data_IF_681308501713
#
_entry.id   IF_681308501713
#
_cell.length_a   1.000
_cell.length_b   1.000
_cell.length_c   1.000
_cell.angle_alpha   90.00
_cell.angle_beta   90.00
_cell.angle_gamma   90.00
#
_symmetry.space_group_name_H-M   'P 1'
#
loop_
_entity.id
_entity.type
_entity.pdbx_description
1 polymer ?
#
# COMPACT_ATOMS: atom_id res chain seq x y z
N UNK A 1 -1.79 -20.96 -3.04
CA UNK A 1 -2.16 -19.51 -2.41
C UNK A 1 -3.28 -18.76 -3.12
N UNK A 2 -4.11 -18.07 -2.12
CA UNK A 2 -5.18 -17.60 -2.80
C UNK A 2 -5.22 -15.74 -2.74
N UNK A 3 -5.24 -14.90 -3.78
CA UNK A 3 -4.86 -13.45 -3.11
C UNK A 3 -6.60 -12.68 -4.13
N UNK A 4 -7.20 -12.19 -3.36
CA UNK A 4 -8.09 -11.80 -3.58
C UNK A 4 -7.84 -9.89 -3.43
N UNK A 5 -8.71 -9.40 -4.39
CA UNK A 5 -8.57 -8.09 -4.64
C UNK A 5 -9.69 -7.28 -4.23
N UNK A 6 -9.99 -6.48 -3.68
CA UNK A 6 -11.30 -5.46 -3.18
C UNK A 6 -11.68 -4.58 -4.40
N UNK A 7 -13.11 -4.37 -4.55
CA UNK A 7 -12.83 -3.16 -5.04
C UNK A 7 -12.77 -1.90 -3.90
N UNK A 8 -11.45 -0.69 -4.26
CA UNK A 8 -11.08 -0.33 -3.01
C UNK A 8 -10.95 1.40 -3.89
N UNK A 9 -11.68 1.59 -5.21
CA UNK A 9 -11.42 2.78 -5.67
C UNK A 9 -10.17 3.11 -6.13
N UNK A 10 -9.65 4.22 -5.93
CA UNK A 10 -8.90 4.55 -6.11
C UNK A 10 -7.43 3.66 -5.32
N UNK A 11 -7.73 3.51 -4.04
CA UNK A 11 -6.73 2.08 -3.07
C UNK A 11 -6.63 1.06 -3.76
N UNK A 12 -6.02 0.58 -2.95
CA UNK A 12 -5.45 -0.78 -2.42
C UNK A 12 -5.81 -1.81 -1.55
N UNK A 13 -6.54 -2.65 -1.51
CA UNK A 13 -7.20 -3.62 -0.48
C UNK A 13 -7.13 -5.42 -0.78
N UNK A 14 -6.17 -5.83 -0.21
CA UNK A 14 -6.03 -7.41 -0.14
C UNK A 14 -6.35 -8.12 0.69
N UNK A 15 -6.63 -9.35 0.47
CA UNK A 15 -6.89 -10.39 1.18
C UNK A 15 -6.30 -11.78 0.32
N UNK A 16 -4.81 -12.20 1.44
CA UNK A 16 -3.79 -12.94 1.16
C UNK A 16 -3.99 -13.90 1.72
N UNK A 17 -4.57 -15.63 1.76
CA UNK A 17 -5.19 -16.76 1.84
C UNK A 17 -3.56 -17.58 1.79
N UNK A 18 -3.49 -18.06 3.09
CA UNK A 18 -2.21 -19.63 2.51
C UNK A 18 -2.69 -20.32 3.14
N UNK A 19 -2.22 -21.95 2.32
CA UNK A 19 -2.81 -23.51 2.76
C UNK A 19 -3.84 -23.76 1.67
N UNK A 20 -3.64 -24.98 1.67
CA UNK A 20 -4.87 -25.84 0.75
C UNK A 20 -6.58 -25.98 2.06
N UNK A 21 -5.93 -25.94 3.14
CA UNK A 21 -7.05 -25.50 4.36
C UNK A 21 -7.14 -24.46 4.79
N UNK A 22 -6.69 -23.32 4.08
CA UNK A 22 -6.37 -21.73 4.08
C UNK A 22 -6.36 -21.74 5.29
N UNK A 23 -5.45 -21.87 6.31
CA UNK A 23 -5.21 -21.87 7.86
C UNK A 23 -4.23 -20.00 8.29
N UNK A 24 -3.75 -19.43 7.55
CA UNK A 24 -3.20 -18.24 7.51
C UNK A 24 -3.43 -17.14 6.42
N UNK A 25 -3.47 -16.06 6.96
CA UNK A 25 -3.90 -14.63 6.39
C UNK A 25 -3.10 -13.50 6.56
N UNK A 26 -3.41 -12.80 5.52
CA UNK A 26 -2.32 -11.40 5.40
C UNK A 26 -3.56 -10.62 4.86
N UNK A 27 -3.60 -9.09 5.69
CA UNK A 27 -4.26 -8.32 4.59
C UNK A 27 -3.41 -7.05 4.51
N UNK A 28 -3.11 -6.18 3.07
CA UNK A 28 -2.15 -5.60 2.40
C UNK A 28 -3.29 -4.70 2.07
N UNK A 29 -2.92 -3.87 2.90
CA UNK A 29 -4.20 -2.21 2.60
C UNK A 29 -5.56 -2.48 3.07
N UNK A 30 -6.21 -1.86 2.95
CA UNK A 30 -7.87 -1.82 3.22
C UNK A 30 -8.68 -1.05 2.52
N UNK A 31 -7.94 -0.26 1.69
CA UNK A 31 -8.79 0.76 0.90
C UNK A 31 -9.26 1.93 1.37
N UNK A 32 -10.60 2.50 0.93
CA UNK A 32 -11.62 3.35 1.62
C UNK A 32 -12.77 2.70 2.75
N UNK A 33 -12.85 3.43 3.70
CA UNK A 33 -13.87 2.95 4.86
C UNK A 33 -14.99 2.42 4.20
N UNK A 34 -15.44 2.54 2.87
CA UNK A 34 -16.71 2.10 1.98
C UNK A 34 -16.51 0.41 1.74
N UNK A 35 -14.39 0.28 1.34
CA UNK A 35 -14.55 -1.21 1.11
C UNK A 35 -14.44 -1.69 2.06
N UNK A 36 -14.45 -0.92 3.22
CA UNK A 36 -14.34 -2.13 4.33
C UNK A 36 -15.44 -2.73 4.92
N UNK A 37 -16.72 -1.55 4.72
CA UNK A 37 -17.81 -1.78 4.97
C UNK A 37 -18.71 -2.91 4.19
N UNK A 38 -18.31 -2.32 2.74
CA UNK A 38 -18.46 -3.43 1.64
C UNK A 38 -18.33 -4.68 1.55
N UNK A 39 -17.46 -4.59 1.69
CA UNK A 39 -16.35 -5.97 1.79
C UNK A 39 -15.34 -6.60 2.66
N UNK A 40 -14.69 -6.22 3.28
CA UNK A 40 -13.64 -6.57 4.00
C UNK A 40 -14.89 -7.50 5.16
N UNK A 41 -15.38 -6.17 5.88
CA UNK A 41 -16.44 -6.79 7.29
C UNK A 41 -16.88 -7.86 7.23
N UNK A 42 -17.58 -8.00 6.43
CA UNK A 42 -18.23 -9.82 6.31
C UNK A 42 -17.34 -10.68 6.21
N UNK A 43 -16.21 -10.74 5.08
CA UNK A 43 -15.17 -11.58 5.06
C UNK A 43 -14.78 -11.84 6.55
N UNK A 44 -14.34 -11.01 7.02
CA UNK A 44 -13.39 -11.31 8.26
C UNK A 44 -13.92 -11.58 9.36
N UNK A 45 -15.52 -11.46 9.64
CA UNK A 45 -16.29 -12.16 10.66
C UNK A 45 -16.84 -13.48 9.96
N UNK A 46 -16.55 -13.86 8.64
CA UNK A 46 -16.81 -15.26 8.32
C UNK A 46 -15.46 -15.47 8.52
N UNK A 47 -14.44 -14.76 8.42
CA UNK A 47 -12.77 -16.43 9.04
C UNK A 47 -13.18 -16.76 10.25
N UNK A 48 -13.43 -14.88 10.95
CA UNK A 48 -13.56 -15.33 12.63
C UNK A 48 -14.63 -16.66 13.08
N UNK A 49 -15.29 -16.56 12.21
CA UNK A 49 -16.64 -17.61 12.54
C UNK A 49 -16.19 -18.81 12.26
N UNK A 50 -15.14 -19.37 11.29
CA UNK A 50 -13.98 -20.24 10.74
C UNK A 50 -13.36 -20.65 12.01
N UNK A 51 -12.92 -19.82 12.48
CA UNK A 51 -11.87 -20.35 13.65
C UNK A 51 -10.29 -19.76 13.36
N UNK A 52 -10.64 -18.78 12.25
CA UNK A 52 -9.13 -18.14 11.65
C UNK A 52 -8.70 -16.64 12.33
N UNK A 53 -8.08 -16.34 11.96
CA UNK A 53 -7.20 -15.12 12.32
C UNK A 53 -6.49 -14.32 11.11
N UNK A 54 -6.17 -13.15 11.50
CA UNK A 54 -5.28 -12.72 10.42
C UNK A 54 -3.95 -12.53 11.55
N UNK A 55 -2.40 -12.81 10.64
CA UNK A 55 -1.55 -13.05 10.80
C UNK A 55 -0.64 -11.85 10.82
N UNK A 56 -1.15 -11.03 9.97
CA UNK A 56 -0.50 -9.73 9.52
C UNK A 56 -1.25 -8.79 8.57
N UNK A 57 -1.61 -7.53 9.48
CA UNK A 57 -1.77 -6.34 8.83
C UNK A 57 -0.98 -5.32 8.32
N UNK A 58 -1.07 -5.16 6.87
CA UNK A 58 0.08 -4.63 6.19
C UNK A 58 -0.66 -3.13 5.70
N UNK A 59 0.00 -1.71 6.84
CA UNK A 59 -0.67 -0.97 5.71
C UNK A 59 0.44 -0.05 5.15
N UNK A 60 0.68 0.01 3.96
CA UNK A 60 1.63 0.10 3.15
C UNK A 60 2.19 1.86 3.37
N UNK A 61 1.20 2.89 3.48
CA UNK A 61 1.62 4.01 3.52
C UNK A 61 0.69 4.38 4.22
N UNK A 62 0.32 5.91 4.51
CA UNK A 62 -0.19 7.07 5.12
C UNK A 62 -1.64 7.29 4.34
N UNK A 63 -1.99 6.92 3.15
CA UNK A 63 -2.80 7.59 2.22
C UNK A 63 -4.27 7.25 2.41
N UNK A 64 -5.31 8.12 1.97
CA UNK A 64 -6.80 7.82 2.78
C UNK A 64 -6.99 6.76 2.28
N UNK A 65 -6.73 6.07 0.82
CA UNK A 65 -6.94 4.94 0.03
C UNK A 65 -6.42 3.83 0.34
N UNK A 66 -5.57 3.77 1.49
CA UNK A 66 -4.88 2.80 1.84
C UNK A 66 -5.40 2.45 3.16
N UNK A 67 -5.37 3.63 4.31
CA UNK A 67 -5.33 2.80 5.45
C UNK A 67 -7.07 3.03 6.24
N UNK A 68 -7.91 3.88 4.76
CA UNK A 68 -9.39 4.47 5.37
C UNK A 68 -10.31 3.20 5.98
N UNK A 69 -9.86 1.76 5.37
CA UNK A 69 -10.72 0.53 5.67
C UNK A 69 -10.42 0.18 6.89
N UNK A 70 -9.27 0.25 7.27
CA UNK A 70 -8.13 -0.31 8.69
C UNK A 70 -8.57 0.78 9.50
N UNK A 71 -8.36 1.88 9.48
CA UNK A 71 -9.17 2.66 10.66
C UNK A 71 -10.14 2.78 11.02
N UNK A 72 -11.38 2.19 10.54
CA UNK A 72 -13.03 1.63 10.56
C UNK A 72 -12.77 0.34 10.93
N UNK A 73 -12.29 -0.61 10.52
CA UNK A 73 -11.90 -1.93 10.76
C UNK A 73 -10.87 -1.77 12.75
N UNK A 74 -9.97 -1.31 13.03
CA UNK A 74 -9.58 -0.83 14.25
C UNK A 74 -10.15 -0.67 15.33
N UNK A 75 -11.00 0.34 14.72
CA UNK A 75 -11.97 1.26 15.49
C UNK A 75 -13.36 0.75 16.06
N UNK A 76 -13.91 -0.64 15.03
CA UNK A 76 -14.98 -1.37 14.99
C UNK A 76 -14.30 -2.86 15.62
N UNK A 77 -13.05 -3.16 15.70
CA UNK A 77 -12.98 -4.93 16.55
C UNK A 77 -12.30 -4.26 17.97
N UNK A 78 -12.19 -3.38 17.93
CA UNK A 78 -11.87 -3.23 19.55
C UNK A 78 -10.65 -3.94 20.31
N UNK A 79 -10.48 -3.56 21.06
CA UNK A 79 -9.16 -4.21 21.89
C UNK A 79 -8.41 -5.63 21.45
N UNK A 80 -7.22 -5.70 21.29
CA UNK A 80 -6.72 -7.25 20.45
C UNK A 80 -7.11 -8.61 20.86
N UNK A 81 -6.91 -8.29 22.72
CA UNK A 81 -7.45 -9.43 23.19
C UNK A 81 -8.59 -10.06 23.48
N UNK A 82 -9.80 -8.98 23.04
CA UNK A 82 -10.80 -9.86 23.24
C UNK A 82 -12.07 -8.79 22.08
N UNK A 83 -11.25 -9.23 20.66
CA UNK A 83 -11.70 -8.45 19.74
C UNK A 83 -12.84 -8.75 19.05
N UNK A 84 -14.11 -7.87 18.83
CA UNK A 84 -15.38 -7.77 18.20
C UNK A 84 -15.32 -8.38 16.92
N UNK A 85 -14.16 -8.75 16.43
CA UNK A 85 -14.65 -9.12 14.33
C UNK A 85 -13.52 -10.17 14.31
N UNK A 86 -12.77 -10.04 14.31
CA UNK A 86 -11.57 -10.95 13.90
C UNK A 86 -10.28 -10.95 14.53
N UNK A 87 -9.36 -11.76 15.40
CA UNK A 87 -7.85 -11.58 15.87
C UNK A 87 -6.90 -11.22 15.12
N UNK A 88 -6.36 -9.86 15.35
CA UNK A 88 -5.41 -10.14 14.18
C UNK A 88 -4.03 -9.75 14.90
N UNK A 89 -3.29 -10.64 14.61
CA UNK A 89 -2.09 -10.74 15.10
C UNK A 89 -0.77 -10.26 15.49
N UNK A 90 -0.57 -9.33 14.56
CA UNK A 90 0.25 -8.50 14.02
C UNK A 90 0.23 -7.26 13.01
N UNK A 91 0.29 -5.91 13.29
CA UNK A 91 0.07 -4.91 12.45
C UNK A 91 1.67 -4.11 11.85
N UNK A 92 1.70 -4.06 10.76
CA UNK A 92 2.33 -3.54 10.29
C UNK A 92 2.51 -2.26 9.58
N UNK A 93 3.03 -1.27 10.16
CA UNK A 93 2.66 0.13 9.69
C UNK A 93 3.93 0.87 10.24
N UNK A 94 4.50 2.09 9.16
CA UNK A 94 6.03 2.84 9.81
C UNK A 94 4.83 4.43 10.15
N UNK A 95 4.55 4.73 11.41
CA UNK A 95 4.54 5.94 11.95
C UNK A 95 5.43 6.57 12.95
N UNK A 96 5.15 7.85 12.88
CA UNK A 96 6.48 8.87 13.61
C UNK A 96 6.90 8.03 15.08
N UNK A 97 6.16 7.42 15.59
CA UNK A 97 6.89 6.82 16.65
C UNK A 97 7.70 5.56 16.31
N UNK A 98 7.79 5.06 15.04
CA UNK A 98 8.99 4.70 15.03
C UNK A 98 10.15 4.92 14.01
N UNK A 99 9.71 6.23 13.63
CA UNK A 99 10.96 7.21 12.97
C UNK A 99 11.86 7.71 14.09
N UNK A 100 11.45 7.74 15.10
CA UNK A 100 12.13 8.10 16.64
C UNK A 100 12.61 7.64 17.29
N UNK A 101 13.79 7.19 17.73
CA UNK A 101 14.37 6.07 18.61
C UNK A 101 14.19 6.92 20.24
N UNK A 102 14.66 8.11 20.14
CA UNK A 102 14.72 9.21 21.14
C UNK A 102 13.86 10.32 21.49
N UNK A 103 12.34 9.95 21.67
CA UNK A 103 11.33 11.74 22.36
C UNK A 103 12.47 11.58 23.65
N UNK A 104 12.75 12.78 23.34
CA UNK A 104 13.58 12.79 25.03
C UNK A 104 11.96 13.33 26.21
N UNK A 105 12.11 12.43 26.89
CA UNK A 105 11.25 12.40 28.17
C UNK A 105 11.27 13.80 29.03
N UNK A 106 12.05 15.08 28.69
CA UNK A 106 11.68 15.91 28.82
C UNK A 106 9.67 16.41 28.67
N UNK A 107 9.29 16.47 29.56
CA UNK A 107 8.16 17.26 29.68
C UNK A 107 7.96 18.55 28.95
N UNK A 108 7.33 18.59 28.11
CA UNK A 108 7.21 20.06 27.56
C UNK A 108 5.91 20.07 26.95
N UNK A 109 5.03 19.54 27.59
CA UNK A 109 3.33 19.79 27.68
C UNK A 109 3.23 20.93 28.19
N UNK A 110 3.29 21.84 26.85
CA UNK A 110 3.32 23.66 27.80
C UNK A 110 1.81 23.58 26.58
N UNK A 111 0.62 24.07 26.96
CA UNK A 111 -0.80 24.42 26.60
C UNK A 111 -0.39 25.05 25.25
N UNK A 112 0.78 25.53 24.99
CA UNK A 112 0.59 25.74 23.20
C UNK A 112 1.58 25.04 22.44
N UNK A 113 1.95 23.73 22.79
CA UNK A 113 2.17 22.72 21.94
C UNK A 113 0.94 21.79 22.05
N UNK A 114 0.01 21.87 22.99
CA UNK A 114 -1.68 20.99 22.44
C UNK A 114 -2.08 22.20 21.36
N UNK A 115 -2.15 23.27 21.73
CA UNK A 115 -3.17 24.24 20.73
C UNK A 115 -2.29 24.02 19.21
N UNK A 116 -1.08 24.25 19.19
CA UNK A 116 -0.48 23.38 17.56
C UNK A 116 -0.86 22.30 17.34
N UNK A 117 -1.12 21.13 18.17
CA UNK A 117 -1.21 20.44 17.72
C UNK A 117 -2.61 19.69 17.42
N UNK A 118 -3.49 20.08 17.80
CA UNK A 118 -4.91 20.55 18.09
C UNK A 118 -5.12 21.72 16.15
N UNK A 119 -4.51 22.39 15.95
CA UNK A 119 -4.56 22.99 14.85
C UNK A 119 -4.16 22.71 13.34
N UNK A 120 -3.23 21.43 13.81
CA UNK A 120 -2.97 20.80 12.72
C UNK A 120 -4.21 19.39 12.67
N UNK A 121 -4.14 18.42 13.48
CA UNK A 121 -5.63 17.82 13.37
C UNK A 121 -6.78 18.51 13.05
N UNK A 122 -7.55 19.52 13.36
CA UNK A 122 -8.37 20.23 13.01
C UNK A 122 -8.19 20.94 11.67
N UNK A 123 -7.33 21.40 11.14
CA UNK A 123 -6.93 21.37 10.02
C UNK A 123 -7.28 19.87 9.00
N UNK A 124 -6.48 19.30 9.72
CA UNK A 124 -6.61 17.83 8.26
C UNK A 124 -7.85 17.08 8.37
N UNK A 125 -8.45 17.27 9.48
CA UNK A 125 -10.12 17.05 9.25
C UNK A 125 -10.79 17.93 8.78
N UNK A 126 -10.77 18.89 8.62
CA UNK A 126 -11.30 19.76 7.54
C UNK A 126 -11.62 19.53 5.90
N UNK A 127 -10.09 19.35 6.13
CA UNK A 127 -10.30 18.71 4.58
C UNK A 127 -10.66 17.68 4.04
N UNK A 128 -10.68 16.39 5.15
CA UNK A 128 -11.31 15.23 4.38
C UNK A 128 -12.65 15.31 4.77
N UNK A 129 -12.72 16.32 5.67
CA UNK A 129 -14.68 16.28 5.68
C UNK A 129 -15.29 16.83 4.51
N UNK A 130 -14.62 17.67 3.61
CA UNK A 130 -14.82 18.85 2.60
C UNK A 130 -14.66 17.36 1.24
N UNK A 131 -14.01 16.88 0.97
CA UNK A 131 -13.19 16.05 0.00
C UNK A 131 -14.38 14.74 -0.03
N UNK A 132 -15.51 14.51 -1.65
CA UNK A 132 -16.26 13.71 -1.88
C UNK A 132 -15.69 12.23 -1.13
N UNK A 133 -16.73 11.32 -0.45
CA UNK A 133 -16.55 10.71 0.31
C UNK A 133 -16.75 10.68 1.63
N UNK A 134 -17.42 9.82 1.95
CA UNK A 134 -18.22 10.04 3.41
C UNK A 134 -17.26 9.16 4.37
N UNK A 135 -16.50 10.44 4.90
CA UNK A 135 -15.78 10.25 6.36
C UNK A 135 -16.27 10.80 6.76
N UNK A 136 -16.76 10.82 7.79
CA UNK A 136 -17.05 11.29 9.01
C UNK A 136 -16.17 11.52 9.53
N UNK A 137 -14.54 12.39 9.22
CA UNK A 137 -13.57 12.56 10.69
C UNK A 137 -14.09 13.25 11.43
N UNK A 138 -15.56 13.46 12.06
CA UNK A 138 -16.07 13.68 13.09
C UNK A 138 -15.11 13.22 14.57
N UNK A 139 -14.08 13.61 14.57
CA UNK A 139 -13.84 13.91 15.56
C UNK A 139 -13.18 12.26 16.22
N UNK A 140 -12.44 11.85 15.01
CA UNK A 140 -11.58 10.14 15.44
C UNK A 140 -10.09 10.45 15.59
N UNK A 141 -9.77 9.45 16.02
CA UNK A 141 -8.49 9.26 16.35
C UNK A 141 -7.86 8.34 14.93
N UNK A 142 -6.41 8.57 15.24
CA UNK A 142 -5.60 7.82 13.78
C UNK A 142 -5.42 6.55 13.86
N UNK A 143 -4.91 6.06 13.25
CA UNK A 143 -4.35 4.77 12.82
C UNK A 143 -3.48 4.17 13.56
N UNK A 144 -2.32 4.57 14.20
CA UNK A 144 -1.52 4.92 15.70
C UNK A 144 -1.89 4.92 16.85
N UNK A 145 -3.05 5.44 16.92
CA UNK A 145 -3.74 5.69 18.32
C UNK A 145 -4.52 4.52 18.44
N UNK A 146 -5.25 4.03 17.16
CA UNK A 146 -5.78 3.12 17.90
C UNK A 146 -5.27 1.63 17.71
N UNK A 147 -4.19 1.32 16.85
CA UNK A 147 -3.06 0.43 17.34
C UNK A 147 -2.75 0.17 18.85
N UNK A 148 -2.32 1.42 19.55
CA UNK A 148 -1.47 1.74 20.65
C UNK A 148 -2.82 1.75 21.69
N UNK A 149 -3.79 2.57 22.10
CA UNK A 149 -4.86 2.07 22.26
C UNK A 149 -5.63 0.80 22.79
N UNK A 150 -5.82 -0.08 21.52
CA UNK A 150 -6.48 -1.07 21.67
C UNK A 150 -5.34 -2.70 21.91
N UNK A 151 -4.05 -1.98 22.27
CA UNK A 151 -3.10 -3.06 22.63
C UNK A 151 -3.00 -3.90 21.25
N UNK A 152 -2.76 -3.32 20.10
CA UNK A 152 -2.40 -4.18 18.74
C UNK A 152 -0.85 -4.72 19.05
N UNK A 153 -0.33 -6.05 18.49
CA UNK A 153 1.14 -6.23 18.16
C UNK A 153 1.42 -5.03 17.01
N UNK A 154 2.57 -4.43 17.49
CA UNK A 154 2.99 -3.73 16.42
C UNK A 154 4.20 -3.55 15.64
N UNK A 155 4.64 -3.53 14.42
CA UNK A 155 5.75 -4.18 13.90
C UNK A 155 6.82 -4.96 14.89
N UNK A 156 6.27 -6.01 15.51
CA UNK A 156 7.17 -6.35 16.59
C UNK A 156 7.90 -7.19 16.10
N UNK A 157 7.88 -8.01 14.47
CA UNK A 157 8.86 -8.55 13.69
C UNK A 157 10.27 -7.67 13.72
N UNK A 158 10.11 -6.44 13.97
CA UNK A 158 11.24 -5.44 14.10
C UNK A 158 11.42 -4.61 15.83
N UNK A 159 10.92 -5.97 16.48
CA UNK A 159 11.28 -5.43 18.42
C UNK A 159 10.24 -3.94 18.40
N UNK A 160 9.26 -3.22 17.48
CA UNK A 160 8.80 -2.58 17.32
C UNK A 160 8.77 -0.89 17.13
N UNK A 161 10.41 -1.44 16.21
CA UNK A 161 10.68 -0.51 15.35
C UNK A 161 10.27 -0.01 14.04
N UNK A 162 10.65 1.06 12.85
CA UNK A 162 10.06 0.76 11.50
C UNK A 162 10.32 -0.16 10.62
N UNK A 163 9.58 -0.82 10.07
CA UNK A 163 9.30 -1.42 8.93
C UNK A 163 10.76 -1.25 8.13
N UNK A 164 11.58 -1.73 7.75
CA UNK A 164 12.58 -0.97 7.02
C UNK A 164 13.88 -1.99 6.45
N UNK A 165 14.05 -1.76 4.96
CA UNK A 165 15.02 -2.49 4.50
C UNK A 165 16.20 -2.94 5.57
N UNK A 166 16.27 -4.59 5.44
CA UNK A 166 17.11 -4.83 6.91
C UNK A 166 18.11 -5.87 5.94
N UNK A 167 19.01 -5.68 5.30
CA UNK A 167 19.95 -7.10 4.27
C UNK A 167 19.19 -7.77 4.07
N UNK A 168 17.58 -7.29 3.71
CA UNK A 168 16.75 -8.25 3.29
C UNK A 168 16.50 -9.42 3.90
N UNK A 169 16.63 -9.28 5.16
CA UNK A 169 16.29 -10.27 5.93
C UNK A 169 15.07 -11.44 6.28
N UNK A 170 14.98 -12.70 5.62
CA UNK A 170 13.29 -13.21 5.60
C UNK A 170 12.87 -13.20 6.97
N UNK A 171 11.91 -12.46 6.88
CA UNK A 171 10.72 -12.46 7.82
C UNK A 171 9.68 -13.45 7.95
N UNK A 172 10.19 -14.44 9.20
CA UNK A 172 9.10 -15.95 9.29
C UNK A 172 7.98 -15.79 9.93
N UNK A 173 6.68 -15.39 9.22
CA UNK A 173 5.48 -15.08 9.42
C UNK A 173 4.79 -16.95 10.03
N UNK A 174 5.64 -17.93 9.22
CA UNK A 174 5.30 -19.29 9.68
C UNK A 174 6.28 -20.22 8.75
N UNK A 175 6.05 -21.15 9.25
CA UNK A 175 6.60 -22.36 8.53
C UNK A 175 7.09 -22.53 7.02
N UNK A 176 6.21 -21.94 6.59
CA UNK A 176 6.26 -21.75 5.09
C UNK A 176 6.13 -20.81 4.42
N UNK A 177 5.67 -19.28 5.19
CA UNK A 177 5.33 -18.44 4.75
C UNK A 177 6.81 -16.94 5.24
N UNK A 178 7.06 -16.70 4.63
CA UNK A 178 8.60 -15.77 4.71
C UNK A 178 8.01 -14.23 3.90
N UNK A 179 8.40 -12.88 4.67
CA UNK A 179 8.53 -12.05 3.86
C UNK A 179 9.98 -11.24 3.39
N UNK A 180 9.96 -10.60 2.32
CA UNK A 180 11.67 -9.85 2.43
C UNK A 180 10.94 -8.06 1.88
N UNK A 181 11.49 -7.80 2.60
CA UNK A 181 11.27 -5.98 2.87
C UNK A 181 12.38 -5.39 1.21
N UNK A 182 11.68 -4.56 0.72
CA UNK A 182 12.57 -3.83 -0.42
C UNK A 182 12.43 -2.48 -0.41
N UNK A 183 11.26 -1.82 0.60
CA UNK A 183 10.81 -0.68 0.41
C UNK A 183 10.32 -0.31 2.32
N UNK A 184 10.65 0.87 2.95
CA UNK A 184 11.01 1.63 2.31
C UNK A 184 12.49 1.76 3.04
N UNK A 185 13.59 2.47 2.35
CA UNK A 185 14.79 2.76 2.56
C UNK A 185 15.00 3.60 4.24
N UNK A 186 15.96 3.25 5.07
CA UNK A 186 16.05 4.23 5.87
C UNK A 186 16.51 5.69 5.50
N UNK A 187 17.06 6.41 4.38
CA UNK A 187 16.99 7.22 3.85
C UNK A 187 15.75 8.09 3.35
N UNK A 188 14.67 7.47 3.48
CA UNK A 188 13.35 7.59 2.95
C UNK A 188 12.13 8.02 4.20
N UNK A 189 12.53 7.16 4.78
CA UNK A 189 12.13 7.37 6.48
C UNK A 189 12.33 8.33 7.50
N UNK A 190 14.06 9.23 6.90
CA UNK A 190 14.48 10.26 7.36
C UNK A 190 13.67 11.22 6.43
N UNK A 191 13.98 11.57 5.33
CA UNK A 191 12.89 12.56 4.85
C UNK A 191 11.40 12.72 5.25
N UNK A 192 10.34 11.90 5.60
CA UNK A 192 8.99 12.15 6.31
C UNK A 192 9.40 12.45 7.60
N UNK A 193 10.62 12.09 8.55
CA UNK A 193 10.90 12.60 9.71
C UNK A 193 11.62 14.26 9.43
N UNK A 194 12.20 14.83 8.73
CA UNK A 194 12.60 15.73 8.64
C UNK A 194 11.64 17.20 8.48
N UNK A 195 10.80 16.57 7.42
CA UNK A 195 9.35 16.80 6.69
C UNK A 195 8.64 17.28 8.17
N UNK A 196 8.02 16.50 8.96
CA UNK A 196 7.39 16.79 10.22
C UNK A 196 8.24 17.82 11.36
N UNK A 197 9.49 17.04 11.40
CA UNK A 197 10.15 18.33 12.14
C UNK A 197 10.03 19.64 12.06
N UNK A 198 10.39 19.83 10.55
CA UNK A 198 9.88 21.20 9.71
C UNK A 198 9.11 22.01 9.60
N UNK A 199 8.07 21.34 9.50
CA UNK A 199 6.33 21.84 10.13
C UNK A 199 6.52 22.34 11.59
N UNK A 200 6.52 21.45 12.94
CA UNK A 200 6.47 22.07 14.07
C UNK A 200 7.44 23.20 14.15
N UNK A 201 8.73 23.52 13.73
CA UNK A 201 9.90 24.08 13.94
C UNK A 201 8.91 25.49 13.50
N UNK A 202 8.42 25.45 12.03
CA UNK A 202 8.03 26.69 11.21
C UNK A 202 6.48 27.17 12.31
N UNK A 203 6.00 26.33 13.27
CA UNK A 203 4.66 26.67 14.16
C UNK A 203 5.51 27.31 15.37
N UNK A 204 6.44 26.79 16.10
CA UNK A 204 7.03 27.22 17.12
C UNK A 204 8.57 26.41 16.84
N UNK A 205 9.72 27.58 16.96
CA UNK A 205 11.08 27.28 17.47
C UNK A 205 11.31 26.70 18.44
N UNK A 206 11.42 25.70 18.11
CA UNK A 206 12.76 24.47 19.54
C UNK A 206 11.89 24.02 19.73
N UNK A 207 10.59 23.46 19.53
CA UNK A 207 9.47 22.65 19.61
C UNK A 207 9.82 21.24 19.64
N UNK A 208 9.06 20.31 21.14
CA UNK A 208 10.14 19.53 21.86
C UNK A 208 8.44 18.51 21.04
N UNK A 209 9.52 17.15 21.13
CA UNK A 209 8.60 15.73 20.54
C UNK A 209 8.15 15.24 21.88
N UNK A 210 7.09 14.81 21.67
CA UNK A 210 6.48 13.88 22.51
C UNK A 210 5.53 12.91 22.45
N UNK A 211 5.52 11.97 23.32
CA UNK A 211 4.71 10.69 22.97
C UNK A 211 2.82 10.76 23.43
N UNK A 212 2.41 11.09 22.61
CA UNK A 212 0.97 11.09 22.79
C UNK A 212 -0.20 10.78 21.66
N UNK A 213 -1.26 10.43 21.83
CA UNK A 213 -2.32 10.55 20.74
C UNK A 213 -2.12 11.93 20.26
N UNK A 214 -2.19 12.47 20.97
CA UNK A 214 -2.38 14.27 20.36
C UNK A 214 -1.31 14.52 18.83
N UNK A 215 -0.40 13.73 19.86
CA UNK A 215 0.97 14.02 18.31
C UNK A 215 1.01 13.05 17.25
N UNK A 216 0.83 12.10 17.52
CA UNK A 216 -0.05 10.41 16.42
C UNK A 216 -0.63 10.93 15.69
N UNK A 217 -2.16 12.01 15.83
CA UNK A 217 -3.09 12.23 15.53
C UNK A 217 -2.64 13.09 14.37
N UNK A 218 -2.03 14.19 14.69
CA UNK A 218 -1.61 15.41 14.01
C UNK A 218 -0.38 15.24 13.18
N UNK A 219 0.62 13.98 13.31
CA UNK A 219 2.14 13.63 12.13
C UNK A 219 0.61 12.85 11.10
N UNK A 220 -0.11 12.48 11.27
CA UNK A 220 -0.80 11.14 10.50
C UNK A 220 -1.76 12.46 9.54
N UNK A 221 -2.68 13.38 10.16
CA UNK A 221 -3.32 14.53 9.55
C UNK A 221 -2.45 15.01 8.90
N UNK A 222 -1.37 15.65 9.35
CA UNK A 222 -0.28 16.47 8.50
C UNK A 222 0.42 15.35 6.94
N UNK A 223 0.86 14.63 7.23
CA UNK A 223 0.82 13.15 6.50
C UNK A 223 -0.20 13.31 4.85
N UNK A 224 -1.34 12.67 5.74
CA UNK A 224 -2.66 12.52 4.39
C UNK A 224 -2.66 13.67 3.54
N UNK A 225 -2.07 14.97 4.03
CA UNK A 225 -2.72 16.61 3.26
C UNK A 225 -2.04 16.64 2.32
N UNK A 226 -0.70 16.05 2.30
CA UNK A 226 0.20 16.14 0.67
C UNK A 226 0.08 16.38 -0.46
N UNK A 227 -0.43 14.76 -0.37
CA UNK A 227 -0.92 14.34 -1.73
C UNK A 227 -1.50 14.62 -2.74
N UNK A 228 -2.16 15.30 -2.49
CA UNK A 228 -3.35 15.90 -3.19
C UNK A 228 -3.15 17.34 -4.04
N UNK A 229 -1.49 17.45 -4.06
CA UNK A 229 -1.29 18.34 -4.79
C UNK A 229 -0.47 17.60 -6.15
N UNK A 230 -0.07 16.72 -6.30
CA UNK A 230 0.35 16.11 -6.97
C UNK A 230 -0.63 15.11 -8.12
N UNK A 231 -1.97 14.99 -8.34
CA UNK A 231 -3.01 13.84 -9.02
C UNK A 231 -3.53 15.30 -9.57
N UNK A 232 -3.53 16.14 -9.70
CA UNK A 232 -3.62 17.66 -10.45
C UNK A 232 -3.26 17.31 -11.57
N UNK A 233 -3.41 16.40 -13.09
CA UNK A 233 -3.68 17.23 -14.54
C UNK A 233 -3.25 16.23 -15.44
N UNK A 234 -3.21 14.50 -14.97
CA UNK A 234 -3.73 13.76 -16.21
C UNK A 234 -4.79 13.47 -16.75
N UNK A 235 -5.10 15.08 -17.37
CA UNK A 235 -6.62 14.31 -18.41
C UNK A 235 -6.12 12.95 -19.13
N UNK A 236 -6.36 11.85 -19.45
CA UNK A 236 -6.34 10.89 -19.47
C UNK A 236 -6.62 11.30 -21.35
N UNK A 237 -5.69 11.40 -22.18
CA UNK A 237 -5.78 11.18 -23.46
C UNK A 237 -5.99 9.97 -23.85
N UNK A 238 -7.74 9.90 -24.35
CA UNK A 238 -8.52 9.29 -24.35
C UNK A 238 -8.58 9.53 -26.08
N UNK A 239 -7.43 9.19 -26.97
CA UNK A 239 -7.18 8.81 -28.55
C UNK A 239 -6.36 7.86 -28.60
N UNK A 240 -6.77 6.44 -27.72
CA UNK A 240 -6.58 5.33 -27.74
C UNK A 240 -6.25 4.20 -28.85
N UNK A 241 -6.08 5.25 -30.52
CA UNK A 241 -6.31 4.35 -31.44
C UNK A 241 -5.15 4.88 -32.78
N UNK A 242 -4.55 6.10 -32.54
CA UNK A 242 -3.53 6.53 -33.12
C UNK A 242 -2.12 6.20 -32.94
N UNK A 243 -1.34 5.20 -31.94
CA UNK A 243 -0.94 3.95 -31.95
C UNK A 243 -1.12 3.32 -30.57
N UNK A 244 -1.07 2.21 -30.25
CA UNK A 244 -0.90 1.36 -28.89
C UNK A 244 0.98 1.29 -28.22
N UNK A 245 1.55 1.89 -29.77
CA UNK A 245 3.16 2.08 -29.26
C UNK A 245 3.46 2.73 -28.18
N UNK A 246 5.03 2.77 -28.10
CA UNK A 246 5.12 3.92 -26.48
C UNK A 246 6.53 3.78 -26.53
N UNK A 247 7.24 5.01 -26.72
CA UNK A 247 8.04 5.25 -26.63
C UNK A 247 9.54 4.93 -25.45
N UNK A 248 9.71 3.34 -25.35
CA UNK A 248 10.60 2.68 -24.01
C UNK A 248 11.62 4.05 -23.95
N UNK A 249 12.72 4.53 -25.04
CA UNK A 249 13.84 5.47 -24.65
C UNK A 249 12.89 6.41 -23.88
N UNK A 250 12.22 7.13 -24.29
CA UNK A 250 11.23 8.50 -22.54
C UNK A 250 11.22 8.26 -21.74
N UNK A 251 12.77 9.32 -21.00
CA UNK A 251 12.56 9.24 -19.71
C UNK A 251 11.33 9.22 -18.96
N UNK A 252 10.98 8.35 -17.66
CA UNK A 252 10.18 8.65 -17.13
C UNK A 252 9.81 9.72 -15.91
N UNK A 253 8.92 10.64 -15.55
CA UNK A 253 9.35 11.35 -14.41
C UNK A 253 8.96 10.88 -13.68
N UNK A 254 9.92 10.51 -12.11
CA UNK A 254 9.30 10.07 -11.08
C UNK A 254 8.65 10.56 -10.06
N UNK A 255 7.91 9.89 -9.21
CA UNK A 255 7.33 10.59 -7.85
C UNK A 255 8.22 10.82 -6.77
N UNK A 256 8.10 11.84 -6.78
CA UNK A 256 8.70 12.61 -5.45
C UNK A 256 7.89 12.85 -4.14
N UNK A 257 6.59 11.90 -4.09
CA UNK A 257 5.88 12.01 -2.80
C UNK A 257 6.72 11.12 -1.57
N UNK A 258 7.05 12.18 -0.72
CA UNK A 258 7.92 11.06 0.43
C UNK A 258 7.14 10.61 0.99
N UNK A 259 5.77 10.48 1.15
CA UNK A 259 4.92 9.36 1.97
C UNK A 259 4.91 7.89 0.71
N UNK A 260 4.69 8.00 -0.71
CA UNK A 260 4.78 6.81 -1.23
C UNK A 260 5.91 6.62 -1.80
N UNK A 261 7.38 7.46 -1.22
CA UNK A 261 8.48 6.78 -1.00
C UNK A 261 8.98 6.27 0.16
N UNK A 262 8.15 6.09 0.95
CA UNK A 262 8.03 5.27 2.69
C UNK A 262 7.00 4.03 2.13
N UNK A 263 6.48 3.55 1.24
CA UNK A 263 5.43 2.71 1.18
C UNK A 263 6.41 1.44 1.52
N UNK A 264 5.53 0.88 2.32
CA UNK A 264 6.27 -0.68 2.56
C UNK A 264 5.92 -1.69 1.32
N UNK A 265 6.83 -1.96 0.27
CA UNK A 265 7.14 -3.20 -0.38
C UNK A 265 8.01 -4.50 -0.12
N UNK A 266 7.39 -5.34 -0.71
CA UNK A 266 7.92 -6.77 -0.21
C UNK A 266 7.53 -7.43 -0.93
N UNK A 267 8.19 -8.82 -1.17
CA UNK A 267 7.85 -10.08 -1.37
C UNK A 267 7.53 -11.26 -0.66
N UNK A 268 6.21 -11.94 -0.41
CA UNK A 268 5.99 -13.15 -0.12
C UNK A 268 6.48 -14.49 -1.10
N UNK A 269 6.87 -15.21 -0.18
CA UNK A 269 7.78 -16.32 -0.15
C UNK A 269 6.85 -17.10 0.47
N UNK A 270 5.85 -18.25 -0.36
CA UNK A 270 5.11 -19.30 0.20
C UNK A 270 5.42 -20.18 -0.85
N UNK A 271 6.16 -21.64 0.17
CA UNK A 271 6.21 -22.98 -0.95
C UNK A 271 7.00 -22.50 -1.83
N UNK A 272 6.48 -23.05 -2.95
CA UNK A 272 7.63 -22.71 -4.03
C UNK A 272 7.07 -21.43 -4.63
N UNK A 273 5.82 -20.68 -4.14
CA UNK A 273 5.21 -19.24 -4.78
C UNK A 273 6.61 -18.35 -4.70
N UNK A 274 6.55 -17.13 -5.70
CA UNK A 274 7.13 -15.66 -5.09
C UNK A 274 5.41 -14.53 -5.66
N UNK A 275 5.54 -14.09 -4.13
CA UNK A 275 4.54 -12.82 -5.14
C UNK A 275 5.13 -11.61 -4.50
N UNK A 276 4.96 -10.86 -5.29
CA UNK A 276 6.04 -9.17 -5.52
C UNK A 276 4.56 -8.27 -5.20
N UNK A 277 4.81 -7.47 -4.05
CA UNK A 277 3.87 -6.16 -3.92
C UNK A 277 4.46 -4.92 -3.70
N UNK A 278 4.09 -4.51 -4.83
CA UNK A 278 5.27 -2.89 -5.05
C UNK A 278 4.45 -1.28 -3.61
N UNK A 279 3.75 -2.04 -3.28
CA UNK A 279 2.92 -0.28 -2.44
C UNK A 279 2.71 0.50 -3.30
N UNK A 280 3.39 2.09 -2.89
CA UNK A 280 3.37 2.99 -4.00
C UNK A 280 4.40 3.91 -4.02
N UNK A 281 5.46 2.79 -3.73
CA UNK A 281 6.87 2.96 -3.65
C UNK A 281 7.64 3.56 -5.43
N UNK A 282 8.80 3.93 -4.93
CA UNK A 282 9.59 4.60 -5.96
C UNK A 282 10.46 3.64 -6.76
N UNK A 283 10.15 3.42 -7.87
CA UNK A 283 10.76 2.39 -8.56
C UNK A 283 12.60 2.20 -9.08
N UNK A 284 12.80 3.35 -8.83
CA UNK A 284 14.44 3.40 -8.25
C UNK A 284 14.71 2.41 -7.08
N UNK A 285 14.42 2.78 -6.08
CA UNK A 285 14.27 2.30 -4.70
C UNK A 285 14.16 -0.06 -4.49
N UNK A 286 13.15 0.13 -5.53
CA UNK A 286 12.63 -0.93 -5.69
C UNK A 286 13.74 -2.00 -7.00
N UNK A 287 14.32 -0.94 -8.06
CA UNK A 287 15.30 -1.37 -8.65
C UNK A 287 16.38 -2.01 -7.87
N UNK A 288 17.03 -0.72 -7.32
CA UNK A 288 18.18 -1.19 -6.11
C UNK A 288 18.04 -2.44 -5.49
N UNK A 289 16.58 -2.49 -4.74
CA UNK A 289 16.97 -3.29 -3.67
C UNK A 289 16.36 -4.55 -4.01
N UNK A 290 16.01 -5.10 -5.68
CA UNK A 290 16.04 -6.15 -6.15
C UNK A 290 17.64 -6.80 -6.79
N UNK A 291 17.90 -5.39 -7.51
CA UNK A 291 19.48 -5.55 -8.24
C UNK A 291 20.58 -6.17 -6.38
N UNK A 292 20.72 -5.83 -5.66
CA UNK A 292 21.44 -6.34 -4.02
C UNK A 292 20.99 -7.55 -3.89
N UNK A 293 19.46 -7.74 -4.18
CA UNK A 293 19.09 -9.26 -3.72
C UNK A 293 19.34 -10.43 -4.36
N UNK A 294 19.69 -10.15 -5.79
CA UNK A 294 19.89 -10.92 -6.83
C UNK A 294 21.47 -10.87 -6.67
N UNK A 295 22.08 -9.98 -6.46
CA UNK A 295 23.47 -10.15 -6.14
C UNK A 295 23.65 -10.55 -4.88
N UNK A 296 23.71 -10.55 -3.76
CA UNK A 296 24.41 -10.89 -2.52
C UNK A 296 23.38 -12.40 -2.37
N UNK A 297 22.30 -12.97 -2.47
CA UNK A 297 21.46 -14.14 -2.33
C UNK A 297 21.34 -14.99 -3.50
N UNK A 298 21.97 -14.35 -4.69
CA UNK A 298 21.65 -15.16 -6.11
C UNK A 298 20.08 -15.35 -6.19
N UNK A 299 18.82 -14.69 -6.21
CA UNK A 299 17.76 -14.40 -6.03
C UNK A 299 17.31 -15.00 -7.43
N UNK A 300 16.22 -15.38 -7.36
CA UNK A 300 15.75 -15.81 -8.45
C UNK A 300 14.47 -15.01 -8.77
N UNK A 301 14.73 -13.92 -9.56
CA UNK A 301 13.46 -12.75 -10.29
C UNK A 301 12.22 -12.99 -10.75
N UNK A 302 12.11 -14.23 -10.98
CA UNK A 302 10.92 -14.92 -11.49
C UNK A 302 9.77 -14.87 -10.69
N UNK A 303 8.63 -14.25 -10.88
CA UNK A 303 7.29 -14.10 -9.61
C UNK A 303 6.37 -14.88 -10.13
N UNK A 304 5.82 -15.22 -9.44
CA UNK A 304 4.09 -15.71 -9.71
C UNK A 304 3.12 -14.89 -10.14
N UNK A 305 3.17 -13.61 -9.56
CA UNK A 305 2.26 -12.69 -9.53
C UNK A 305 3.23 -11.50 -8.98
N UNK A 306 2.88 -10.57 -9.64
CA UNK A 306 3.02 -9.00 -9.75
C UNK A 306 2.34 -8.26 -9.02
N UNK A 307 2.00 -7.21 -8.22
CA UNK A 307 1.02 -6.35 -7.83
C UNK A 307 1.56 -5.02 -8.12
N UNK A 308 1.54 -4.52 -9.45
CA UNK A 308 2.20 -2.84 -9.66
C UNK A 308 2.19 -2.04 -8.96
N UNK A 309 2.98 -1.04 -8.92
CA UNK A 309 2.98 0.14 -7.83
C UNK A 309 2.06 1.06 -7.76
N UNK A 310 1.21 1.95 -6.88
CA UNK A 310 0.31 3.18 -7.00
C UNK A 310 -0.70 2.69 -8.17
N UNK A 311 -1.36 2.12 -8.12
CA UNK A 311 -2.78 1.79 -9.17
C UNK A 311 -2.12 1.91 -10.53
N UNK A 312 -1.06 1.70 -11.01
CA UNK A 312 -0.66 2.00 -12.38
C UNK A 312 -0.19 2.99 -12.74
N UNK A 313 0.40 4.28 -11.79
CA UNK A 313 0.90 5.75 -12.03
C UNK A 313 2.02 5.35 -12.85
N UNK A 314 2.28 6.38 -13.86
CA UNK A 314 2.68 6.66 -14.69
C UNK A 314 4.28 6.72 -14.45
N UNK A 315 4.39 7.01 -12.88
CA UNK A 315 5.28 7.81 -12.20
C UNK A 315 6.29 7.06 -11.69
N UNK A 316 5.50 5.76 -11.16
CA UNK A 316 5.69 4.50 -10.28
C UNK A 316 6.31 3.47 -10.73
N UNK A 317 6.21 3.46 -12.26
CA UNK A 317 7.25 2.16 -13.02
C UNK A 317 8.03 2.03 -13.85
N UNK A 318 8.81 2.00 -14.51
CA UNK A 318 9.88 2.42 -15.78
C UNK A 318 10.22 0.82 -16.44
N UNK A 319 10.81 0.99 -17.33
CA UNK A 319 11.78 -0.29 -17.96
C UNK A 319 12.56 -0.83 -17.17
N UNK A 320 13.75 0.05 -16.66
CA UNK A 320 14.16 -0.45 -15.63
C UNK A 320 14.38 -1.07 -14.32
N UNK A 321 13.30 -1.33 -13.95
CA UNK A 321 11.93 -1.93 -13.04
C UNK A 321 11.92 -3.06 -13.56
N UNK A 322 11.28 -3.17 -14.91
CA UNK A 322 10.57 -4.21 -15.63
C UNK A 322 11.79 -5.01 -16.52
N UNK A 323 12.92 -4.53 -16.60
CA UNK A 323 13.99 -5.48 -16.78
C UNK A 323 14.20 -6.16 -15.69
N UNK A 324 14.03 -6.04 -14.84
CA UNK A 324 14.62 -7.05 -13.55
C UNK A 324 14.41 -7.75 -12.99
N UNK A 325 12.63 -8.16 -13.31
CA UNK A 325 12.02 -8.73 -12.88
C UNK A 325 10.63 -9.56 -14.01
N UNK A 326 10.16 -10.34 -13.55
CA UNK A 326 9.64 -11.34 -14.76
C UNK A 326 8.43 -12.18 -14.05
N UNK A 327 7.22 -12.13 -14.89
CA UNK A 327 6.01 -12.43 -14.14
C UNK A 327 4.85 -12.72 -15.47
N UNK A 328 4.20 -13.48 -15.37
CA UNK A 328 3.25 -13.86 -16.37
C UNK A 328 1.75 -13.61 -15.75
N UNK A 329 1.93 -13.57 -14.65
CA UNK A 329 0.33 -12.42 -14.06
C UNK A 329 0.57 -10.95 -13.33
N UNK A 330 -0.06 -9.89 -13.70
CA UNK A 330 0.44 -8.90 -13.46
C UNK A 330 -1.07 -8.22 -12.73
N UNK A 331 -1.13 -7.67 -11.58
CA UNK A 331 -2.10 -7.31 -11.07
C UNK A 331 -2.22 -5.64 -11.02
N UNK A 332 -3.19 -5.07 -11.12
CA UNK A 332 -3.32 -3.45 -11.59
C UNK A 332 -4.68 -3.34 -10.78
N UNK A 333 -4.40 -2.53 -9.70
CA UNK A 333 -5.74 -1.66 -8.89
C UNK A 333 -6.02 -0.66 -9.48
N UNK A 334 -7.25 0.20 -9.55
CA UNK A 334 -8.05 1.56 -9.60
C UNK A 334 -8.94 1.38 -10.56
N UNK A 335 -10.18 2.46 -9.93
CA UNK A 335 -11.37 2.25 -10.69
C UNK A 335 -11.14 2.91 -12.17
N UNK A 336 -10.06 4.38 -12.57
CA UNK A 336 -10.28 4.92 -13.45
C UNK A 336 -9.87 6.19 -13.56
N UNK A 337 -10.71 6.88 -12.21
CA UNK A 337 -11.42 8.52 -11.67
C UNK A 337 -10.31 9.11 -11.92
N UNK A 338 -9.37 8.83 -11.26
CA UNK A 338 -8.58 9.93 -11.15
C UNK A 338 -6.94 9.47 -12.42
N UNK A 339 -7.29 9.01 -13.44
CA UNK A 339 -6.58 9.01 -14.46
C UNK A 339 -5.65 7.13 -14.42
N UNK A 340 -5.35 6.91 -13.31
CA UNK A 340 -4.79 4.83 -13.04
C UNK A 340 -5.77 4.37 -12.91
N UNK A 341 -5.86 2.90 -13.52
CA UNK A 341 -4.42 2.83 -14.04
C UNK A 341 -4.54 3.10 -15.68
N UNK A 342 -2.94 3.70 -15.41
CA UNK A 342 -2.87 4.42 -16.79
C UNK A 342 -2.16 3.48 -18.33
N UNK A 343 -2.63 3.72 -18.92
CA UNK A 343 -2.57 2.88 -20.03
C UNK A 343 -0.93 2.60 -20.65
N UNK A 344 -0.12 3.39 -20.84
CA UNK A 344 1.14 3.75 -20.54
C UNK A 344 2.12 2.51 -19.71
N UNK A 345 1.32 2.55 -18.51
CA UNK A 345 2.23 1.54 -17.81
C UNK A 345 1.81 -0.03 -18.40
N UNK A 346 0.31 0.37 -18.61
CA UNK A 346 0.24 -0.89 -19.38
C UNK A 346 0.93 -1.49 -20.70
N UNK A 347 1.24 -0.51 -21.11
CA UNK A 347 2.26 -0.67 -22.17
C UNK A 347 3.44 -0.94 -21.86
N UNK A 348 4.34 -0.36 -21.22
CA UNK A 348 5.75 -1.00 -20.44
C UNK A 348 5.77 -2.09 -20.21
N UNK A 349 4.89 -2.65 -19.50
CA UNK A 349 4.78 -4.56 -19.16
C UNK A 349 4.36 -5.47 -19.84
N UNK A 350 3.56 -4.68 -21.13
CA UNK A 350 3.30 -5.52 -22.30
C UNK A 350 4.72 -5.20 -23.39
N UNK A 351 5.25 -4.41 -23.12
CA UNK A 351 6.78 -4.45 -24.26
C UNK A 351 7.80 -5.78 -22.96
N UNK A 352 7.50 -5.13 -21.41
CA UNK A 352 9.10 -6.22 -21.07
C UNK A 352 8.66 -7.70 -21.24
N UNK A 353 9.85 -8.56 -21.55
CA UNK A 353 9.64 -10.25 -21.46
C UNK A 353 8.88 -10.35 -22.47
N UNK A 354 8.61 -9.71 -23.91
CA UNK A 354 7.62 -9.87 -24.76
C UNK A 354 7.35 -11.60 -25.12
N UNK A 355 8.42 -12.62 -25.22
CA UNK A 355 8.09 -13.69 -24.98
C UNK A 355 7.09 -14.88 -23.96
N UNK A 356 6.89 -14.19 -23.19
CA UNK A 356 5.91 -14.59 -21.47
C UNK A 356 4.51 -13.56 -22.57
N UNK A 357 3.81 -14.50 -22.08
CA UNK A 357 2.10 -14.70 -22.28
C UNK A 357 1.85 -13.85 -20.87
N UNK A 358 0.77 -13.05 -21.08
CA UNK A 358 0.82 -11.75 -19.90
C UNK A 358 -0.82 -11.81 -19.52
N UNK A 359 -0.81 -12.20 -17.97
CA UNK A 359 -2.46 -11.96 -17.41
C UNK A 359 -2.70 -10.62 -16.85
N UNK A 360 -3.37 -9.91 -17.21
CA UNK A 360 -3.70 -8.44 -16.46
C UNK A 360 -4.52 -8.50 -15.50
N UNK A 361 -4.57 -8.46 -13.89
CA UNK A 361 -5.91 -8.66 -13.31
C UNK A 361 -6.27 -7.23 -13.09
N UNK A 362 -7.37 -6.56 -13.02
CA UNK A 362 -8.20 -5.76 -12.88
C UNK A 362 -8.92 -5.80 -11.62
N UNK A 363 -8.89 -4.62 -10.82
CA UNK A 363 -10.54 -5.10 -9.41
C UNK A 363 -11.74 -4.23 -9.99
N UNK A 364 -11.08 -3.72 -11.35
CA UNK A 364 -12.90 -2.86 -12.28
C UNK A 364 -12.69 -3.42 -13.30
N UNK A 365 -14.02 -3.49 -13.40
CA UNK A 365 -14.47 -3.68 -15.26
C UNK A 365 -14.57 -1.71 -15.45
N UNK A 366 -14.05 -1.21 -16.62
CA UNK A 366 -14.60 0.07 -17.10
C UNK A 366 -14.43 0.37 -18.73
N UNK A 367 -15.41 1.18 -19.49
CA UNK A 367 -15.16 1.08 -20.70
C UNK A 367 -13.27 0.88 -21.39
N UNK A 368 -12.66 1.48 -20.68
CA UNK A 368 -11.24 1.84 -21.19
C UNK A 368 -10.43 0.72 -20.87
N UNK A 369 -11.00 -0.37 -20.03
CA UNK A 369 -10.18 -1.68 -20.04
C UNK A 369 -11.08 -2.89 -21.19
N UNK A 370 -12.02 -2.27 -21.54
CA UNK A 370 -12.05 -2.89 -22.82
C UNK A 370 -11.71 -2.56 -23.91
N UNK A 371 -11.00 -1.13 -24.45
CA UNK A 371 -10.46 -0.85 -25.18
C UNK A 371 -8.88 -1.97 -25.34
N UNK A 372 -8.75 -2.68 -24.38
CA UNK A 372 -7.43 -3.77 -24.13
C UNK A 372 -8.17 -5.17 -24.78
N UNK A 373 -9.25 -5.35 -24.67
CA UNK A 373 -10.30 -6.32 -24.83
C UNK A 373 -10.09 -6.58 -26.39
N UNK A 374 -9.34 -6.00 -27.29
CA UNK A 374 -9.37 -6.37 -28.51
C UNK A 374 -7.97 -7.48 -29.05
N UNK A 375 -8.56 -8.18 -30.01
CA UNK A 375 -8.32 -9.07 -29.95
C UNK A 375 -6.83 -8.95 -30.94
N UNK A 376 -6.08 -7.97 -31.94
CA UNK A 376 -5.22 -7.70 -32.47
C UNK A 376 -4.08 -7.26 -31.59
N UNK A 377 -4.66 -6.55 -30.78
CA UNK A 377 -3.52 -5.99 -29.43
C UNK A 377 -3.45 -7.49 -28.71
N UNK A 378 -3.87 -8.26 -28.16
CA UNK A 378 -4.11 -9.37 -27.53
C UNK A 378 -3.07 -10.26 -27.71
N UNK A 379 -3.13 -10.06 -29.55
CA UNK A 379 -2.52 -11.28 -29.88
C UNK A 379 -0.96 -10.60 -30.04
N UNK A 380 -0.95 -9.64 -30.53
CA UNK A 380 0.29 -8.98 -30.97
C UNK A 380 0.87 -8.79 -29.85
N UNK A 381 0.84 -8.56 -28.70
CA UNK A 381 1.31 -8.11 -27.28
C UNK A 381 1.28 -9.27 -26.70
N UNK A 382 0.39 -10.57 -26.59
CA UNK A 382 -0.10 -11.65 -26.30
C UNK A 382 -0.19 -11.86 -24.80
N UNK A 383 -1.49 -10.81 -24.84
CA UNK A 383 -1.99 -11.21 -23.07
C UNK A 383 -3.05 -11.55 -23.12
N UNK A 384 -3.65 -11.58 -21.75
CA UNK A 384 -5.50 -11.34 -21.83
C UNK A 384 -5.68 -10.69 -20.17
N UNK A 385 -6.68 -10.19 -20.58
CA UNK A 385 -7.05 -8.92 -19.45
C UNK A 385 -8.45 -10.12 -18.29
N UNK A 386 -7.94 -9.64 -17.24
CA UNK A 386 -9.08 -10.47 -16.57
C UNK A 386 -9.51 -9.26 -15.58
N UNK A 387 -11.28 -9.18 -15.40
CA UNK A 387 -11.70 -8.60 -14.79
C UNK A 387 -12.96 -9.30 -13.77
N UNK A 388 -13.23 -8.22 -12.24
CA UNK A 388 -14.53 -9.22 -11.83
C UNK A 388 -15.62 -8.88 -12.28
N UNK A 389 -16.94 -9.92 -12.09
CA UNK A 389 -18.26 -9.29 -12.53
C UNK A 389 -18.50 -7.64 -11.40
N UNK A 390 -19.41 -7.12 -11.72
CA UNK A 390 -19.65 -6.07 -11.45
C UNK A 390 -20.21 -5.62 -9.99
N UNK A 391 -19.03 -5.30 -9.03
CA UNK A 391 -19.27 -5.24 -7.45
C UNK A 391 -18.30 -6.16 -6.99
N UNK A 392 -17.86 -7.20 -7.49
CA UNK A 392 -16.99 -8.73 -7.00
C UNK A 392 -15.78 -8.14 -6.63
N UNK A 393 -15.40 -8.26 -5.97
CA UNK A 393 -13.68 -8.79 -5.81
C UNK A 393 -12.84 -9.89 -7.05
N UNK A 394 -11.65 -9.57 -7.18
CA UNK A 394 -11.08 -10.54 -8.37
C UNK A 394 -10.21 -11.50 -7.43
N UNK A 395 -10.26 -13.11 -7.52
CA UNK A 395 -9.93 -14.29 -6.99
C UNK A 395 -8.50 -14.56 -7.82
N UNK A 396 -7.41 -14.57 -7.04
CA UNK A 396 -6.38 -15.44 -8.10
C UNK A 396 -5.92 -16.78 -7.14
N UNK A 397 -5.98 -16.90 -8.00
CA UNK A 397 -5.58 -18.69 -7.40
C UNK A 397 -3.91 -18.97 -7.78
N UNK A 398 -3.37 -19.17 -6.80
CA UNK A 398 -1.80 -19.69 -7.10
C UNK A 398 -1.55 -21.33 -6.94
N UNK A 399 -2.17 -22.12 -8.04
CA UNK A 399 -1.51 -23.22 -7.72
C UNK A 399 0.03 -24.12 -7.65
N UNK A 400 -0.37 -25.37 -6.89
CA UNK A 400 1.16 -25.63 -7.05
C UNK A 400 1.03 -27.38 -6.48
#
# INVERSE_FOLDING_TARGET
>A
MLIEMFPAKSGDSFLVSFGENIKEHMIIDSGFKDTYDNYLKEKLEKLSKDGHSINLLVITHIDKDHIGGALELLKTNGHSENPKIIKIKEIWHNSYRQLELNCNNGISNTQDHNEILQSIILNGQSMINNQKGKISASQGSMLSSYILENGYKWNGAYDGKAIVINNYERLVMSDDIRLIVLSPTGESLEKLKKRWRKELERKKSGFQFEDGKLFDDAYEFFMMRQDEKSDYGIKRKISAMESFSIDLTKPVELDTSETNESSIAFIIEYKTHKVLFLGDSNPKIITTSLLELKEKENYDMNFDLVKISHHGSPHNTNMELLDVISSSRWVVSGNGEHGNPNIDVIKLILNSNREIKKKLYFNYHSDWIDLLNNEFLMSEYRYEVITPQIGESISIVLEG
#
